data_IF_869213832152
#
_entry.id   IF_869213832152
#
_cell.length_a   1.000
_cell.length_b   1.000
_cell.length_c   1.000
_cell.angle_alpha   90.00
_cell.angle_beta   90.00
_cell.angle_gamma   90.00
#
_symmetry.space_group_name_H-M   'P 1'
#
loop_
_entity.id
_entity.type
_entity.pdbx_description
1 polymer ?
#
# COMPACT_ATOMS: atom_id res chain seq x y z
N UNK A 1 -4.92 -1.41 -44.89
CA UNK A 1 -6.15 -2.05 -44.34
C UNK A 1 -7.14 -1.00 -43.63
N UNK A 2 -8.37 -1.38 -43.89
CA UNK A 2 -9.66 -0.12 -43.52
C UNK A 2 -10.20 -0.87 -42.33
N UNK A 3 -10.68 -1.86 -42.83
CA UNK A 3 -11.69 -2.91 -42.32
C UNK A 3 -11.04 -3.97 -41.80
N UNK A 4 -11.43 -5.07 -40.82
CA UNK A 4 -10.83 -6.17 -40.18
C UNK A 4 -11.75 -6.84 -39.73
N UNK A 5 -12.12 -7.84 -39.96
CA UNK A 5 -13.06 -9.25 -39.13
C UNK A 5 -12.46 -10.47 -38.99
N UNK A 6 -12.23 -10.03 -37.66
CA UNK A 6 -11.98 -11.13 -37.13
C UNK A 6 -13.30 -12.03 -36.28
N UNK A 7 -14.46 -12.18 -36.61
CA UNK A 7 -15.05 -12.76 -35.73
C UNK A 7 -15.51 -13.99 -35.58
N UNK A 8 -16.43 -14.92 -34.95
CA UNK A 8 -17.10 -16.07 -34.64
C UNK A 8 -15.55 -17.04 -34.48
N UNK A 9 -14.24 -16.61 -33.87
CA UNK A 9 -13.19 -17.27 -33.68
C UNK A 9 -13.23 -17.91 -32.66
N UNK A 10 -13.61 -19.52 -32.48
CA UNK A 10 -13.86 -20.40 -31.38
C UNK A 10 -12.97 -20.29 -30.50
N UNK A 11 -11.60 -20.36 -31.11
CA UNK A 11 -10.18 -20.63 -30.26
C UNK A 11 -9.38 -19.37 -29.55
N UNK A 12 -10.25 -17.86 -30.56
CA UNK A 12 -9.19 -16.67 -29.73
C UNK A 12 -9.36 -16.82 -28.22
N UNK A 13 -8.32 -16.58 -27.51
CA UNK A 13 -8.60 -16.33 -25.81
C UNK A 13 -8.13 -15.55 -25.85
N UNK A 14 -7.15 -14.43 -26.20
CA UNK A 14 -6.33 -13.30 -25.88
C UNK A 14 -6.12 -12.38 -27.15
N UNK A 15 -6.24 -10.94 -27.03
CA UNK A 15 -5.18 -10.16 -28.15
C UNK A 15 -4.32 -9.49 -27.34
N UNK A 16 -3.06 -9.92 -28.27
CA UNK A 16 -2.01 -9.69 -27.55
C UNK A 16 -1.32 -7.88 -27.79
N UNK A 17 -0.39 -7.81 -27.29
CA UNK A 17 0.49 -6.87 -27.46
C UNK A 17 0.86 -6.64 -29.21
N UNK A 18 0.88 -6.08 -29.80
CA UNK A 18 1.16 -5.08 -31.04
C UNK A 18 0.61 -6.41 -32.15
N UNK A 19 -0.66 -6.88 -31.58
CA UNK A 19 -1.24 -7.57 -32.57
C UNK A 19 -2.09 -6.72 -33.83
N UNK A 20 -2.56 -6.03 -34.12
CA UNK A 20 -2.79 -5.01 -34.57
C UNK A 20 -1.38 -3.74 -35.12
N UNK A 21 -0.08 -3.76 -34.24
CA UNK A 21 1.26 -2.85 -34.85
C UNK A 21 0.87 -2.92 -36.80
N UNK A 22 1.43 -2.04 -37.23
CA UNK A 22 1.37 -1.33 -38.56
C UNK A 22 0.08 -1.34 -38.88
N UNK A 23 -1.06 -1.51 -39.03
CA UNK A 23 -2.36 -1.00 -39.43
C UNK A 23 -2.90 -0.06 -38.73
N UNK A 24 -2.24 1.35 -39.45
CA UNK A 24 -2.54 2.92 -39.04
C UNK A 24 -3.88 3.18 -39.62
N UNK A 25 -3.88 2.54 -40.56
CA UNK A 25 -5.27 2.52 -41.85
C UNK A 25 -6.71 2.65 -41.25
N UNK A 26 -6.32 1.22 -40.40
CA UNK A 26 -7.89 0.68 -39.36
C UNK A 26 -8.97 1.36 -38.92
N UNK A 27 -9.99 1.79 -39.67
CA UNK A 27 -11.19 1.83 -38.98
C UNK A 27 -12.15 1.19 -38.37
N UNK A 28 -12.31 0.01 -38.96
CA UNK A 28 -12.99 -0.67 -38.37
C UNK A 28 -12.57 -1.80 -38.27
N UNK A 29 -12.84 -2.47 -36.93
CA UNK A 29 -12.70 -4.22 -35.86
C UNK A 29 -13.80 -4.78 -35.80
N UNK A 30 -14.06 -5.92 -36.21
CA UNK A 30 -15.11 -6.87 -35.62
C UNK A 30 -14.21 -8.14 -34.71
N UNK A 31 -13.98 -7.92 -33.68
CA UNK A 31 -13.82 -9.30 -32.97
C UNK A 31 -15.03 -10.07 -32.30
N UNK A 32 -16.74 -9.83 -32.61
CA UNK A 32 -17.45 -10.68 -31.82
C UNK A 32 -17.75 -11.91 -31.73
N UNK A 33 -18.26 -12.49 -31.35
CA UNK A 33 -18.81 -14.01 -31.01
C UNK A 33 -18.00 -15.01 -30.93
N UNK A 34 -16.33 -14.48 -30.26
CA UNK A 34 -14.78 -15.26 -29.95
C UNK A 34 -15.22 -15.77 -28.49
N UNK A 35 -16.13 -16.93 -28.54
CA UNK A 35 -16.63 -17.26 -27.14
C UNK A 35 -15.77 -17.34 -26.09
N UNK A 36 -14.16 -17.55 -26.15
CA UNK A 36 -13.14 -17.55 -25.67
C UNK A 36 -12.28 -16.57 -24.96
N UNK A 37 -12.53 -15.14 -26.12
CA UNK A 37 -11.57 -14.02 -25.62
C UNK A 37 -12.00 -13.46 -24.68
N UNK A 38 -11.34 -13.34 -23.70
CA UNK A 38 -11.39 -12.99 -21.93
C UNK A 38 -10.73 -11.77 -22.10
N UNK A 39 -9.03 -11.66 -22.68
CA UNK A 39 -8.44 -10.69 -22.99
C UNK A 39 -8.13 -9.81 -23.98
N UNK A 40 -8.02 -8.57 -24.11
CA UNK A 40 -7.15 -7.68 -25.03
C UNK A 40 -6.00 -6.52 -23.99
N UNK A 41 -4.73 -7.03 -24.42
CA UNK A 41 -4.26 -6.33 -24.34
C UNK A 41 -4.05 -4.57 -24.54
N UNK A 42 -3.24 -3.64 -23.83
CA UNK A 42 -3.68 -2.18 -23.33
C UNK A 42 -2.97 -1.49 -25.08
N UNK A 43 -1.63 -2.92 -25.34
CA UNK A 43 -0.69 -2.17 -26.24
C UNK A 43 -1.42 -3.58 -27.29
N UNK A 44 -2.16 -3.38 -27.63
CA UNK A 44 -2.33 -4.70 -28.70
C UNK A 44 -2.84 -3.37 -30.40
N UNK A 45 -3.25 -2.21 -30.00
CA UNK A 45 -3.04 -1.17 -31.20
C UNK A 45 -1.72 -0.13 -31.25
N UNK A 46 -0.67 -0.53 -31.97
CA UNK A 46 0.16 1.28 -32.38
C UNK A 46 -0.57 2.80 -31.87
N UNK A 47 -0.16 3.13 -31.09
CA UNK A 47 -0.51 4.94 -31.50
C UNK A 47 -0.10 5.94 -32.27
N UNK A 48 -0.35 6.64 -32.65
CA UNK A 48 -1.99 6.94 -32.83
C UNK A 48 -2.71 6.27 -33.33
N UNK A 49 -4.07 4.97 -33.15
CA UNK A 49 -4.58 4.37 -33.88
C UNK A 49 -5.74 5.44 -34.65
N UNK A 50 -6.95 4.86 -35.65
CA UNK A 50 -7.72 5.36 -36.06
C UNK A 50 -8.83 5.09 -36.05
N UNK A 51 -8.93 4.71 -35.14
CA UNK A 51 -10.45 3.28 -35.04
C UNK A 51 -11.91 4.50 -34.37
N UNK A 52 -12.61 3.87 -35.37
CA UNK A 52 -13.87 4.77 -35.33
C UNK A 52 -14.92 3.39 -34.93
N UNK A 53 -15.31 2.51 -35.36
CA UNK A 53 -16.00 0.68 -35.24
C UNK A 53 -15.53 0.25 -34.49
N UNK A 54 -16.02 -0.45 -33.23
CA UNK A 54 -15.16 -1.75 -32.74
C UNK A 54 -16.65 -2.41 -32.56
N UNK A 55 -16.40 -3.69 -32.74
CA UNK A 55 -17.17 -4.60 -32.22
C UNK A 55 -16.64 -6.04 -31.12
N UNK A 56 -17.44 -6.03 -30.13
CA UNK A 56 -16.45 -6.81 -29.44
C UNK A 56 -17.83 -7.61 -28.50
N UNK A 57 -18.73 -7.70 -29.37
CA UNK A 57 -19.69 -8.24 -28.30
C UNK A 57 -20.05 -9.68 -28.28
N UNK A 58 -20.83 -10.44 -27.09
CA UNK A 58 -20.58 -11.94 -27.34
C UNK A 58 -19.48 -12.48 -27.22
N UNK A 59 -18.32 -12.28 -26.84
CA UNK A 59 -17.22 -12.91 -26.19
C UNK A 59 -17.63 -12.88 -24.23
N UNK A 60 -15.98 -12.97 -23.92
CA UNK A 60 -16.03 -13.30 -22.33
C UNK A 60 -15.08 -12.34 -21.98
N UNK A 61 -14.78 -11.04 -22.37
CA UNK A 61 -14.68 -10.08 -21.71
C UNK A 61 -15.20 -9.27 -20.45
N UNK A 62 -14.41 -9.50 -19.23
CA UNK A 62 -14.88 -8.55 -18.25
C UNK A 62 -14.34 -7.16 -17.71
N UNK A 63 -13.12 -6.97 -18.58
CA UNK A 63 -12.29 -5.21 -18.39
C UNK A 63 -12.09 -5.06 -20.18
N UNK A 64 -11.71 -3.73 -20.03
CA UNK A 64 -11.14 -3.23 -21.16
C UNK A 64 -10.72 -1.97 -20.58
N UNK A 65 -8.89 -2.13 -21.22
CA UNK A 65 -8.31 -0.49 -20.17
C UNK A 65 -8.70 0.77 -21.22
N UNK A 66 -8.70 1.86 -20.57
CA UNK A 66 -8.98 3.28 -21.07
C UNK A 66 -7.85 3.37 -21.66
N UNK A 67 -6.31 2.85 -22.00
CA UNK A 67 -5.53 3.31 -22.87
C UNK A 67 -5.43 2.61 -24.11
N UNK A 68 -6.12 1.72 -24.48
CA UNK A 68 -6.54 0.59 -25.29
C UNK A 68 -6.94 1.28 -26.65
N UNK A 69 -7.60 2.22 -26.74
CA UNK A 69 -7.70 3.61 -28.24
C UNK A 69 -8.30 4.85 -27.51
N UNK A 70 -8.20 5.57 -28.60
CA UNK A 70 -8.75 6.58 -28.15
C UNK A 70 -10.07 6.58 -28.24
N UNK A 71 -11.13 6.41 -27.13
CA UNK A 71 -12.82 6.28 -26.51
C UNK A 71 -13.34 7.32 -27.29
N UNK A 72 -13.00 8.43 -27.56
CA UNK A 72 -13.24 9.55 -28.05
C UNK A 72 -14.02 10.15 -29.52
N UNK A 73 -12.71 8.99 -29.98
CA UNK A 73 -12.96 8.94 -31.56
C UNK A 73 -13.64 7.74 -32.16
N UNK A 74 -13.93 6.60 -31.05
CA UNK A 74 -15.10 5.98 -31.58
C UNK A 74 -16.53 6.76 -32.12
N UNK A 75 -17.04 6.25 -33.05
CA UNK A 75 -18.42 6.75 -33.67
C UNK A 75 -19.35 5.39 -33.70
N UNK A 76 -18.56 4.35 -33.45
CA UNK A 76 -20.01 3.43 -33.13
C UNK A 76 -18.61 2.10 -32.28
N UNK A 77 -19.86 1.63 -31.46
CA UNK A 77 -19.32 0.59 -30.12
C UNK A 77 -20.37 -0.64 -29.94
N UNK A 78 -19.75 -1.41 -30.08
CA UNK A 78 -21.19 -2.74 -29.59
C UNK A 78 -20.08 -3.69 -28.37
N UNK A 79 -20.70 -4.01 -27.06
CA UNK A 79 -20.16 -4.13 -26.26
C UNK A 79 -21.17 -5.68 -25.37
N UNK A 80 -22.07 -5.87 -25.86
CA UNK A 80 -23.19 -6.59 -25.23
C UNK A 80 -22.87 -7.96 -24.89
N UNK A 81 -23.48 -8.83 -24.48
CA UNK A 81 -23.08 -10.01 -24.06
C UNK A 81 -21.89 -10.10 -23.63
N UNK A 82 -20.90 -9.51 -22.72
CA UNK A 82 -19.96 -9.78 -22.22
C UNK A 82 -20.38 -9.52 -20.39
N UNK A 83 -19.33 -10.66 -19.77
CA UNK A 83 -19.70 -10.66 -18.36
C UNK A 83 -19.03 -9.04 -17.63
N UNK A 84 -19.00 -8.01 -18.19
CA UNK A 84 -18.15 -6.70 -17.54
C UNK A 84 -18.36 -7.01 -16.06
N UNK A 85 -17.19 -6.63 -15.67
CA UNK A 85 -16.74 -6.11 -13.92
C UNK A 85 -16.97 -4.58 -14.37
N UNK A 86 -17.85 -4.30 -13.55
CA UNK A 86 -17.58 -2.79 -13.56
C UNK A 86 -17.45 -1.73 -12.50
N UNK A 87 -15.83 -2.59 -12.30
CA UNK A 87 -15.14 -1.93 -11.50
C UNK A 87 -14.20 -0.24 -11.69
N UNK A 88 -13.91 0.70 -10.79
CA UNK A 88 -13.51 1.72 -10.90
C UNK A 88 -12.73 2.03 -12.04
N UNK A 89 -11.41 1.32 -12.64
CA UNK A 89 -10.79 1.48 -13.61
C UNK A 89 -11.59 1.10 -15.21
N UNK A 90 -12.57 0.37 -15.57
CA UNK A 90 -14.10 0.54 -16.31
C UNK A 90 -14.81 1.45 -16.35
N UNK A 91 -15.51 2.05 -15.27
CA UNK A 91 -15.91 2.90 -14.67
C UNK A 91 -15.75 4.05 -15.25
N UNK A 92 -14.34 4.68 -15.16
CA UNK A 92 -13.62 6.06 -14.91
C UNK A 92 -13.85 6.39 -16.54
N UNK A 93 -13.83 5.84 -17.82
CA UNK A 93 -14.23 5.85 -19.00
C UNK A 93 -15.28 5.48 -19.61
N UNK A 94 -16.11 4.36 -19.53
CA UNK A 94 -16.73 3.56 -20.44
C UNK A 94 -18.32 4.03 -20.26
N UNK A 95 -18.79 4.52 -18.71
CA UNK A 95 -20.27 4.94 -19.00
C UNK A 95 -20.57 6.56 -19.54
N UNK A 96 -19.41 7.49 -19.92
CA UNK A 96 -19.34 8.33 -20.87
C UNK A 96 -19.48 7.80 -22.03
N UNK A 97 -18.43 7.23 -22.66
CA UNK A 97 -18.57 6.76 -23.85
C UNK A 97 -19.85 5.93 -24.13
N UNK A 98 -20.44 4.63 -23.47
CA UNK A 98 -21.70 4.12 -23.51
C UNK A 98 -23.22 5.36 -23.55
N UNK A 99 -22.80 6.27 -22.93
CA UNK A 99 -23.77 7.26 -22.76
C UNK A 99 -23.58 7.77 -24.55
N UNK A 100 -22.62 8.38 -24.79
CA UNK A 100 -22.47 9.52 -25.77
C UNK A 100 -22.84 8.69 -27.25
N UNK A 101 -22.26 7.32 -27.35
CA UNK A 101 -22.66 6.43 -28.61
C UNK A 101 -24.12 5.51 -28.48
N UNK A 102 -24.87 6.03 -27.31
CA UNK A 102 -26.02 5.54 -26.97
C UNK A 102 -26.07 3.50 -27.04
N UNK A 103 -25.04 2.51 -26.76
CA UNK A 103 -24.53 1.55 -26.62
C UNK A 103 -25.42 0.76 -26.25
N UNK A 104 -26.94 -0.36 -26.40
CA UNK A 104 -27.26 -1.03 -26.03
C UNK A 104 -26.55 -2.22 -25.20
N UNK A 105 -27.57 -3.04 -23.93
CA UNK A 105 -27.12 -3.83 -23.77
C UNK A 105 -25.72 -4.28 -22.82
N UNK A 106 -24.99 -2.87 -22.15
CA UNK A 106 -23.65 -3.04 -21.59
C UNK A 106 -24.40 -2.98 -20.26
N UNK A 107 -24.53 -4.31 -19.54
CA UNK A 107 -25.09 -4.63 -17.87
C UNK A 107 -23.76 -4.91 -17.18
N UNK A 108 -23.29 -4.54 -15.94
CA UNK A 108 -22.64 -5.30 -15.46
C UNK A 108 -22.54 -6.34 -14.65
N UNK A 109 -21.87 -7.18 -14.87
CA UNK A 109 -21.90 -8.93 -13.99
C UNK A 109 -21.49 -8.65 -12.57
N UNK A 110 -20.41 -7.92 -12.52
CA UNK A 110 -19.39 -7.67 -11.25
C UNK A 110 -19.50 -6.30 -11.07
N UNK A 111 -19.27 -5.95 -9.39
CA UNK A 111 -19.05 -6.00 -8.32
C UNK A 111 -20.81 -6.66 -7.70
N UNK A 112 -21.04 -7.53 -7.40
CA UNK A 112 -22.38 -7.75 -6.54
C UNK A 112 -23.45 -6.65 -6.26
N UNK A 113 -22.61 -5.45 -5.92
CA UNK A 113 -23.27 -4.13 -5.78
C UNK A 113 -23.91 -3.56 -6.81
N UNK A 114 -23.38 -3.69 -8.32
CA UNK A 114 -24.00 -2.82 -9.49
C UNK A 114 -24.25 -4.52 -10.48
N UNK A 115 -24.88 -5.65 -9.92
CA UNK A 115 -24.34 -6.55 -10.96
C UNK A 115 -26.45 -6.25 -11.88
N UNK A 116 -26.54 -6.64 -12.67
CA UNK A 116 -27.53 -6.17 -13.48
C UNK A 116 -28.04 -4.92 -13.62
N UNK A 117 -26.92 -3.36 -13.33
CA UNK A 117 -26.99 -2.78 -13.63
C UNK A 117 -26.50 -2.30 -14.82
N UNK A 118 -27.39 -1.77 -16.08
CA UNK A 118 -26.59 -1.11 -16.72
C UNK A 118 -25.79 0.19 -16.80
N UNK A 119 -24.16 0.03 -17.35
CA UNK A 119 -23.24 0.83 -17.53
C UNK A 119 -23.90 2.17 -17.80
N UNK A 120 -24.22 2.67 -18.40
CA UNK A 120 -24.81 4.09 -18.86
C UNK A 120 -25.40 4.70 -17.67
N UNK A 121 -26.12 3.63 -16.62
CA UNK A 121 -26.52 4.41 -15.94
C UNK A 121 -25.91 4.59 -13.90
N UNK A 122 -24.40 4.30 -14.81
CA UNK A 122 -23.45 4.35 -13.65
C UNK A 122 -22.51 5.83 -13.52
N UNK A 123 -21.70 6.16 -12.87
CA UNK A 123 -20.80 7.07 -12.58
C UNK A 123 -19.18 6.99 -11.63
N UNK A 124 -18.28 7.41 -12.67
CA UNK A 124 -17.24 7.12 -11.50
C UNK A 124 -17.19 8.53 -9.96
N UNK A 125 -18.42 8.67 -9.81
CA UNK A 125 -18.80 8.55 -8.81
C UNK A 125 -18.97 7.52 -7.58
N UNK A 126 -19.35 6.77 -7.99
CA UNK A 126 -19.15 5.48 -7.26
C UNK A 126 -17.75 4.86 -6.81
N UNK A 127 -16.65 5.82 -6.69
CA UNK A 127 -15.37 5.62 -6.48
C UNK A 127 -14.51 6.06 -6.06
N UNK A 128 -15.58 7.51 -5.87
CA UNK A 128 -14.81 8.59 -5.21
C UNK A 128 -13.90 8.32 -3.51
N UNK A 129 -14.99 7.34 -3.00
CA UNK A 129 -14.60 7.16 -1.59
C UNK A 129 -13.30 6.35 -0.85
N UNK A 130 -12.83 5.67 -1.74
CA UNK A 130 -11.46 4.47 -1.49
C UNK A 130 -9.82 4.66 -1.88
N UNK A 131 -9.69 6.08 -1.41
CA UNK A 131 -8.53 5.95 -1.78
C UNK A 131 -7.89 7.25 -0.96
N UNK A 132 -7.63 8.42 -1.12
CA UNK A 132 -7.28 9.38 -0.68
C UNK A 132 -8.05 10.36 0.73
N UNK A 133 -9.07 10.47 1.10
CA UNK A 133 -9.69 11.02 2.17
C UNK A 133 -9.75 9.54 3.55
N UNK A 134 -10.20 8.29 3.09
CA UNK A 134 -10.26 7.74 4.01
C UNK A 134 -8.52 7.61 4.78
N UNK A 135 -7.73 7.24 3.74
CA UNK A 135 -6.31 6.95 4.02
C UNK A 135 -5.83 7.97 4.90
N UNK A 136 -6.00 9.29 4.63
CA UNK A 136 -5.15 10.34 4.98
C UNK A 136 -5.61 10.89 6.61
N UNK A 137 -7.19 10.54 6.83
CA UNK A 137 -7.38 10.26 7.71
C UNK A 137 -7.49 10.15 8.87
N UNK A 138 -7.16 8.94 8.51
CA UNK A 138 -6.26 7.23 9.52
C UNK A 138 -4.69 7.92 10.09
N UNK A 139 -4.15 8.34 9.06
CA UNK A 139 -2.61 9.01 8.94
C UNK A 139 -2.80 10.07 9.96
N UNK A 140 -3.49 11.10 9.81
CA UNK A 140 -3.59 11.98 10.08
C UNK A 140 -3.89 12.07 11.97
N UNK A 141 -5.11 11.29 12.04
CA UNK A 141 -5.36 10.20 13.46
C UNK A 141 -4.34 9.85 14.13
N UNK A 142 -3.57 9.25 13.81
CA UNK A 142 -2.15 8.23 14.24
C UNK A 142 -0.86 9.09 14.20
N UNK A 143 -1.14 10.54 14.07
CA UNK A 143 -0.38 11.51 14.36
C UNK A 143 -0.28 12.54 15.09
N UNK A 144 -1.44 12.91 15.38
CA UNK A 144 -2.34 13.29 16.60
C UNK A 144 -2.19 13.01 17.78
N UNK A 145 -2.33 11.66 18.00
CA UNK A 145 -2.51 10.67 18.96
C UNK A 145 -0.60 10.16 19.53
N UNK A 146 -0.17 10.22 18.30
CA UNK A 146 1.83 10.10 18.79
C UNK A 146 1.90 11.64 19.56
N UNK A 147 1.55 12.76 18.97
CA UNK A 147 1.81 14.06 19.18
C UNK A 147 1.11 13.94 20.65
N UNK A 148 0.37 13.64 21.06
CA UNK A 148 -0.84 13.78 22.03
C UNK A 148 0.42 13.38 23.57
N UNK A 149 0.36 12.04 23.03
CA UNK A 149 1.51 10.83 23.47
C UNK A 149 2.74 11.72 24.10
N UNK A 150 3.66 12.20 23.30
CA UNK A 150 4.85 13.16 23.45
C UNK A 150 4.92 14.20 24.51
N UNK A 151 3.72 15.20 24.01
CA UNK A 151 3.38 16.22 25.04
C UNK A 151 2.82 15.59 26.31
N UNK A 152 2.27 14.42 26.83
CA UNK A 152 2.13 14.04 28.20
C UNK A 152 3.16 13.41 28.43
N UNK A 153 4.37 12.81 28.34
CA UNK A 153 5.40 12.82 28.32
C UNK A 153 6.31 14.16 28.81
N UNK A 154 6.27 14.85 27.91
CA UNK A 154 7.03 16.30 28.57
C UNK A 154 6.46 16.78 29.73
N UNK A 155 5.17 17.13 30.16
CA UNK A 155 4.36 17.51 30.81
C UNK A 155 4.89 16.93 32.57
N UNK A 156 5.10 15.12 32.15
CA UNK A 156 5.43 14.55 33.63
C UNK A 156 6.90 14.69 33.72
N UNK A 157 7.86 14.82 32.57
CA UNK A 157 9.35 15.31 32.82
C UNK A 157 9.48 16.73 33.03
N UNK A 158 8.19 17.60 32.64
CA UNK A 158 8.62 18.89 33.53
C UNK A 158 7.99 18.44 34.75
N UNK A 159 6.75 18.13 35.25
CA UNK A 159 6.17 18.17 36.30
C UNK A 159 7.21 17.67 37.74
N UNK A 160 7.96 16.69 37.31
CA UNK A 160 9.34 15.93 38.14
C UNK A 160 10.44 16.47 38.14
N UNK A 161 10.33 18.17 37.61
CA UNK A 161 11.51 19.02 37.74
C UNK A 161 10.46 20.57 38.47
N UNK A 162 9.59 20.63 38.69
CA UNK A 162 8.72 21.77 39.72
C UNK A 162 8.86 21.34 40.69
N UNK A 163 8.69 20.51 41.48
CA UNK A 163 8.56 20.24 43.10
C UNK A 163 9.78 20.23 44.24
N UNK A 164 10.50 21.55 43.83
CA UNK A 164 11.61 22.41 44.47
C UNK A 164 11.31 23.55 45.40
N UNK A 165 9.77 24.26 45.66
CA UNK A 165 9.86 25.08 46.51
C UNK A 165 8.52 25.12 47.19
N UNK A 166 9.02 25.44 48.98
CA UNK A 166 7.94 25.71 49.82
C UNK A 166 8.47 27.27 50.07
N UNK A 167 7.63 28.50 50.17
CA UNK A 167 7.43 29.28 51.11
C UNK A 167 6.06 29.47 51.68
N UNK A 168 6.04 29.56 52.58
CA UNK A 168 4.96 29.77 53.41
C UNK A 168 5.17 29.61 54.91
N UNK A 169 5.65 30.86 55.67
CA UNK A 169 5.88 30.46 57.21
C UNK A 169 5.29 30.64 58.30
N UNK A 170 5.81 30.85 59.35
CA UNK A 170 4.97 30.69 60.79
C UNK A 170 4.41 29.10 61.72
N UNK A 171 5.13 28.79 62.59
CA UNK A 171 5.98 28.83 63.46
C UNK A 171 6.03 27.81 64.49
N UNK A 172 7.27 27.78 64.72
CA UNK A 172 9.02 28.02 64.75
C UNK A 172 9.70 27.42 65.09
N UNK A 173 11.21 27.14 65.62
CA UNK A 173 11.78 26.17 66.34
C UNK A 173 13.19 25.55 65.68
N UNK A 174 13.95 26.36 64.51
CA UNK A 174 14.88 26.14 64.42
C UNK A 174 15.23 25.23 63.09
N UNK A 175 15.57 25.73 62.09
CA UNK A 175 17.20 24.92 61.43
C UNK A 175 18.10 26.57 60.78
N UNK A 176 18.65 26.83 61.40
CA UNK A 176 19.91 28.31 60.75
C UNK A 176 19.91 27.88 59.50
N UNK A 177 20.74 28.84 59.03
CA UNK A 177 21.33 29.00 57.56
C UNK A 177 22.63 29.18 57.95
N UNK A 178 23.47 28.93 57.73
CA UNK A 178 25.05 29.29 57.16
C UNK A 178 25.54 28.35 55.98
N UNK A 179 26.29 28.72 55.36
CA UNK A 179 27.71 28.12 54.49
C UNK A 179 29.07 27.44 54.60
N UNK A 180 29.69 26.64 54.11
CA UNK A 180 31.17 26.76 54.77
C UNK A 180 31.75 26.42 53.23
N UNK A 181 32.39 27.58 52.83
CA UNK A 181 33.58 27.50 52.46
C UNK A 181 34.46 27.07 53.09
N UNK A 182 35.39 25.84 53.20
CA UNK A 182 36.05 26.16 53.92
C UNK A 182 37.32 25.46 53.12
N UNK A 183 38.61 25.92 53.52
CA UNK A 183 39.88 25.73 52.45
C UNK A 183 41.17 25.93 53.82
N UNK A 184 41.65 25.14 53.37
CA UNK A 184 42.90 24.34 53.52
C UNK A 184 43.57 24.60 55.23
N UNK A 185 44.39 24.33 55.81
CA UNK A 185 45.52 22.72 55.02
C UNK A 185 45.90 22.07 56.75
N UNK A 186 46.78 21.19 56.65
CA UNK A 186 48.42 21.11 56.63
C UNK A 186 48.41 19.46 56.27
N UNK A 187 49.59 19.12 55.64
CA UNK A 187 50.83 17.72 55.91
C UNK A 187 49.62 16.89 55.25
N UNK A 188 50.48 16.72 53.41
CA UNK A 188 51.72 15.74 53.42
C UNK A 188 51.78 13.88 53.83
N UNK A 189 51.78 12.84 53.51
CA UNK A 189 51.85 12.82 51.95
C UNK A 189 51.37 11.43 51.44
N UNK A 190 51.57 10.77 50.50
CA UNK A 190 51.84 10.66 48.67
C UNK A 190 51.03 10.26 48.05
N UNK A 191 51.33 9.91 46.78
CA UNK A 191 50.67 9.58 45.64
C UNK A 191 48.95 8.79 45.29
N UNK A 192 48.53 9.33 44.27
CA UNK A 192 48.42 8.97 43.05
C UNK A 192 48.03 7.65 42.75
N UNK A 193 47.17 7.27 41.95
CA UNK A 193 46.29 7.94 40.62
C UNK A 193 44.79 7.48 40.73
N UNK A 194 43.69 7.79 40.61
CA UNK A 194 42.99 8.33 39.34
C UNK A 194 42.71 6.84 39.03
N UNK A 195 41.22 6.44 38.48
CA UNK A 195 40.50 7.46 37.68
C UNK A 195 38.86 7.15 37.84
N UNK A 196 37.66 7.89 37.87
CA UNK A 196 36.30 7.48 37.22
C UNK A 196 35.71 6.51 36.90
N UNK A 197 34.18 6.65 37.35
CA UNK A 197 33.46 7.65 37.52
C UNK A 197 31.98 6.47 37.66
N UNK A 198 30.56 7.26 38.20
CA UNK A 198 29.70 7.50 37.93
C UNK A 198 29.38 5.88 38.34
N UNK A 199 28.88 5.27 39.70
CA UNK A 199 27.21 4.76 39.91
C UNK A 199 26.13 5.86 41.14
N UNK A 200 25.74 6.44 40.45
CA UNK A 200 24.15 6.88 41.29
C UNK A 200 23.87 5.68 41.45
N UNK A 201 23.76 4.48 42.50
CA UNK A 201 22.91 3.80 42.81
C UNK A 201 22.11 4.26 44.56
N UNK A 202 20.59 5.05 44.48
CA UNK A 202 20.10 5.02 46.15
C UNK A 202 19.57 3.66 45.91
N UNK A 203 20.72 3.23 47.50
CA UNK A 203 20.25 2.50 47.73
C UNK A 203 19.19 3.19 49.07
N UNK A 204 17.36 2.10 49.22
CA UNK A 204 17.04 2.33 50.54
C UNK A 204 16.75 1.64 51.74
N UNK A 205 16.66 1.64 52.54
CA UNK A 205 16.84 0.51 53.59
C UNK A 205 15.61 0.23 54.00
N UNK A 206 15.62 -1.07 55.06
CA UNK A 206 15.21 -1.85 55.81
C UNK A 206 13.97 -0.53 57.41
N UNK A 207 12.66 -1.12 58.02
CA UNK A 207 12.46 -2.54 58.33
C UNK A 207 10.88 -2.63 59.05
N UNK A 208 11.01 -3.58 59.79
CA UNK A 208 10.14 -4.77 59.82
C UNK A 208 8.80 -5.26 60.82
N UNK A 209 8.44 -6.37 59.70
CA UNK A 209 6.97 -7.18 61.09
C UNK A 209 5.81 -7.19 61.81
N UNK A 210 5.03 -7.55 62.16
CA UNK A 210 5.20 -8.82 62.65
C UNK A 210 3.73 -10.15 62.02
N UNK A 211 4.48 -11.19 62.19
CA UNK A 211 3.82 -12.53 61.79
C UNK A 211 2.33 -12.26 61.89
N UNK A 212 2.20 -13.75 60.70
CA UNK A 212 0.50 -14.60 60.12
C UNK A 212 1.33 -15.84 59.69
N UNK A 213 0.42 -17.08 59.67
CA UNK A 213 0.50 -17.85 59.74
C UNK A 213 -0.21 -19.06 58.36
N UNK A 214 0.17 -19.82 57.70
CA UNK A 214 -0.62 -20.66 56.97
C UNK A 214 -0.29 -20.11 55.53
N UNK A 215 -0.69 -21.48 54.24
CA UNK A 215 -0.47 -22.69 54.27
C UNK A 215 -0.36 -23.29 53.10
N UNK A 216 -0.33 -23.78 52.09
CA UNK A 216 -0.88 -24.25 50.64
C UNK A 216 -0.37 -23.97 49.48
N UNK A 217 -0.66 -24.59 48.53
CA UNK A 217 -0.92 -24.60 47.08
C UNK A 217 -0.02 -23.82 46.23
N UNK A 218 0.26 -24.02 44.89
CA UNK A 218 0.48 -24.91 43.80
C UNK A 218 0.35 -24.37 42.64
N UNK A 219 0.76 -25.18 41.64
CA UNK A 219 -0.19 -24.70 40.21
C UNK A 219 -0.36 -23.32 39.69
N UNK A 220 0.54 -23.01 39.15
CA UNK A 220 0.05 -22.82 37.06
C UNK A 220 1.48 -22.72 36.46
N UNK A 221 1.68 -23.27 35.20
CA UNK A 221 2.66 -23.24 34.43
C UNK A 221 3.33 -22.39 34.14
N UNK A 222 5.22 -22.75 34.02
CA UNK A 222 5.96 -21.34 33.61
C UNK A 222 6.39 -21.95 32.10
N UNK A 223 7.21 -20.84 31.49
CA UNK A 223 8.01 -21.18 30.26
C UNK A 223 7.18 -21.06 28.97
N UNK A 224 7.14 -19.67 28.52
CA UNK A 224 7.45 -19.60 26.89
C UNK A 224 8.48 -18.86 26.20
N UNK A 225 9.32 -20.23 26.13
CA UNK A 225 10.60 -19.76 25.22
C UNK A 225 10.59 -19.38 24.00
N UNK A 226 11.18 -18.01 23.67
CA UNK A 226 11.51 -17.75 22.00
C UNK A 226 11.22 -18.65 21.02
N UNK A 227 10.06 -18.42 19.90
CA UNK A 227 10.86 -18.97 18.39
C UNK A 227 11.09 -17.46 17.63
N UNK A 228 11.71 -17.28 17.33
CA UNK A 228 12.06 -15.89 15.62
C UNK A 228 11.70 -16.65 14.45
N UNK A 229 10.27 -15.98 13.98
CA UNK A 229 10.07 -16.78 13.02
C UNK A 229 9.55 -15.28 12.18
N UNK A 230 9.95 -14.41 11.63
CA UNK A 230 9.59 -13.41 11.10
C UNK A 230 11.34 -12.88 9.82
N UNK A 231 11.69 -13.89 9.61
CA UNK A 231 12.64 -13.49 8.54
C UNK A 231 12.86 -15.04 7.40
N UNK A 232 11.90 -15.02 6.92
CA UNK A 232 11.49 -15.88 5.62
C UNK A 232 11.08 -15.64 4.66
N UNK A 233 10.65 -14.14 3.74
CA UNK A 233 10.12 -13.80 3.07
C UNK A 233 10.79 -13.48 1.79
N UNK A 234 11.96 -13.10 2.45
CA UNK A 234 12.81 -12.09 0.99
C UNK A 234 14.07 -12.93 0.49
N UNK A 235 14.35 -14.12 0.82
CA UNK A 235 14.64 -15.29 0.46
C UNK A 235 14.34 -16.03 -0.44
N UNK A 236 12.70 -15.64 -0.79
CA UNK A 236 12.62 -17.04 -2.06
C UNK A 236 12.49 -16.15 -3.14
N UNK A 237 12.96 -14.52 -3.59
CA UNK A 237 12.92 -14.28 -4.82
C UNK A 237 13.89 -13.97 -5.65
N UNK A 238 15.33 -14.85 -5.38
CA UNK A 238 16.51 -14.92 -5.91
C UNK A 238 16.44 -15.73 -6.91
N UNK A 239 15.72 -17.30 -6.79
CA UNK A 239 15.88 -18.65 -7.57
C UNK A 239 15.19 -18.85 -8.60
N UNK A 240 14.82 -18.16 -9.19
CA UNK A 240 13.78 -18.00 -10.52
C UNK A 240 14.10 -16.61 -11.73
N UNK A 241 14.82 -16.21 -11.66
CA UNK A 241 15.11 -15.20 -12.92
C UNK A 241 15.65 -16.51 -14.26
N UNK A 242 14.90 -15.95 -14.93
CA UNK A 242 14.81 -17.09 -16.46
C UNK A 242 16.30 -16.37 -16.75
N UNK A 243 17.18 -17.71 -17.22
CA UNK A 243 18.36 -17.31 -17.80
C UNK A 243 18.34 -16.59 -19.54
N UNK A 244 19.21 -15.32 -19.90
CA UNK A 244 18.95 -14.63 -21.17
C UNK A 244 19.46 -15.79 -22.25
N UNK A 245 18.92 -16.17 -23.02
CA UNK A 245 19.10 -17.07 -24.41
C UNK A 245 19.72 -16.17 -25.39
N UNK A 246 21.15 -16.16 -25.47
CA UNK A 246 21.45 -15.55 -26.42
C UNK A 246 21.23 -15.68 -27.89
N UNK A 247 20.80 -14.56 -28.18
CA UNK A 247 20.51 -14.83 -29.89
C UNK A 247 21.03 -15.27 -30.58
N UNK A 248 20.33 -16.10 -31.71
CA UNK A 248 20.97 -16.90 -33.28
C UNK A 248 21.83 -16.00 -33.83
N UNK A 249 23.23 -16.42 -34.82
CA UNK A 249 23.99 -15.71 -35.13
C UNK A 249 23.42 -15.72 -36.16
N UNK A 250 24.21 -14.55 -37.05
CA UNK A 250 23.12 -14.19 -38.10
C UNK A 250 23.85 -15.22 -39.43
N UNK A 251 23.40 -15.81 -40.47
CA UNK A 251 23.90 -16.41 -41.43
C UNK A 251 25.08 -15.70 -42.43
N UNK A 252 25.94 -16.65 -42.49
CA UNK A 252 26.99 -16.19 -43.03
C UNK A 252 27.10 -16.43 -44.69
N UNK A 253 27.08 -15.09 -45.51
CA UNK A 253 26.97 -14.69 -46.13
C UNK A 253 28.13 -15.27 -47.23
N UNK A 254 28.63 -15.96 -48.37
CA UNK A 254 29.31 -16.36 -48.93
C UNK A 254 29.94 -14.84 -49.94
N UNK A 255 31.25 -14.58 -50.35
CA UNK A 255 31.56 -13.30 -51.26
C UNK A 255 31.00 -14.08 -52.52
N UNK A 256 31.12 -12.33 -53.00
CA UNK A 256 30.23 -12.76 -54.48
C UNK A 256 31.64 -13.20 -55.55
N UNK A 257 31.18 -13.90 -56.47
CA UNK A 257 32.23 -14.28 -57.64
C UNK A 257 31.59 -13.12 -59.22
#
# INVERSE_FOLDING_TARGET
LKKLVLAHLRNLRAVHMNAFSGLFKLLELDLSRCPLLESIDEHAFEQPNLLRSLNLSHNRLSRLSERLLDWDRLEALQLAGNPWNCDCDLLRFLPATVRRLQVPGVVCAKPEAVQGKAAAKLSATFCADLSDTAMSAVVVGALLMVISFLLCILACLRSRFSCCHPGGAKDDANCSRTPLYGRQALLDSLTYEKSDLLSNKCFLSSNPSPVGSQHDDEEYYSTVRTPTVYESKYAFYQQHLPVPVAPPMPPVVPPPN
#
